data_IF_832029053384
#
_entry.id   IF_832029053384
#
_cell.length_a   1.000
_cell.length_b   1.000
_cell.length_c   1.000
_cell.angle_alpha   90.00
_cell.angle_beta   90.00
_cell.angle_gamma   90.00
#
_symmetry.space_group_name_H-M   'P 1'
#
loop_
_entity.id
_entity.type
_entity.pdbx_description
1 polymer ?
#
# COMPACT_ATOMS: atom_id res chain seq x y z
N UNK A 1 23.71 18.05 -14.25
CA UNK A 1 22.62 19.16 -13.49
C UNK A 1 21.65 18.25 -13.68
N UNK A 2 20.54 17.88 -13.12
CA UNK A 2 19.25 17.69 -13.63
C UNK A 2 18.08 19.00 -13.87
N UNK A 3 17.58 18.80 -14.99
CA UNK A 3 17.21 20.13 -15.47
C UNK A 3 16.10 20.34 -14.75
N UNK A 4 16.12 21.77 -14.18
CA UNK A 4 15.19 22.88 -13.26
C UNK A 4 13.98 23.08 -13.67
N UNK A 5 13.83 22.85 -14.93
CA UNK A 5 12.69 23.20 -16.30
C UNK A 5 11.50 22.40 -16.73
N UNK A 6 11.31 20.97 -15.97
CA UNK A 6 10.46 20.34 -16.41
C UNK A 6 9.36 20.51 -15.49
N UNK A 7 8.47 21.10 -15.93
CA UNK A 7 7.08 20.88 -14.81
C UNK A 7 7.27 19.77 -14.24
N UNK A 8 7.20 19.01 -13.06
CA UNK A 8 6.78 18.27 -12.19
C UNK A 8 5.45 17.86 -12.51
N UNK A 9 5.05 16.72 -13.61
CA UNK A 9 3.99 16.53 -14.37
C UNK A 9 3.52 15.44 -12.82
N UNK A 10 2.31 14.51 -13.26
CA UNK A 10 1.74 13.62 -12.27
C UNK A 10 1.74 12.23 -13.52
N UNK A 11 1.88 11.33 -13.04
CA UNK A 11 1.62 10.06 -13.40
C UNK A 11 0.29 9.29 -13.98
N UNK A 12 -0.16 9.30 -15.01
CA UNK A 12 -1.69 8.96 -15.47
C UNK A 12 -2.95 9.75 -14.47
N UNK A 13 -3.84 8.81 -13.52
CA UNK A 13 -5.15 9.28 -12.90
C UNK A 13 -4.14 10.22 -11.58
N UNK A 14 -2.83 10.45 -11.48
CA UNK A 14 -2.82 10.31 -10.16
C UNK A 14 -2.71 11.81 -9.74
N UNK A 15 -2.57 12.64 -8.77
CA UNK A 15 -2.78 13.88 -8.29
C UNK A 15 -1.77 14.23 -6.96
N UNK A 16 -0.76 13.14 -6.92
CA UNK A 16 0.59 13.30 -6.41
C UNK A 16 1.20 14.02 -7.46
N UNK A 17 2.56 14.92 -7.33
CA UNK A 17 3.38 15.23 -8.59
C UNK A 17 4.66 13.92 -8.54
N UNK A 18 5.20 13.90 -9.55
CA UNK A 18 6.27 12.76 -9.78
C UNK A 18 7.36 12.50 -8.52
N UNK A 19 7.73 14.32 -8.81
CA UNK A 19 8.89 14.14 -7.40
C UNK A 19 8.67 14.10 -5.79
N UNK A 20 7.54 13.99 -5.84
CA UNK A 20 7.23 13.32 -4.52
C UNK A 20 6.66 12.54 -4.76
N UNK A 21 5.96 11.33 -5.48
CA UNK A 21 6.21 10.02 -5.30
C UNK A 21 7.04 9.41 -5.28
N UNK A 22 8.54 9.91 -6.40
CA UNK A 22 10.07 9.14 -6.00
C UNK A 22 9.99 9.23 -4.35
N UNK A 23 10.46 10.77 -4.36
CA UNK A 23 10.31 10.79 -2.51
C UNK A 23 10.51 10.05 -2.11
N UNK A 24 8.45 9.85 -1.92
CA UNK A 24 8.09 9.03 -0.97
C UNK A 24 8.97 7.45 -0.98
N UNK A 25 8.49 6.97 -2.25
CA UNK A 25 9.17 5.26 -2.40
C UNK A 25 10.83 5.34 -1.77
N UNK A 26 11.69 6.37 -2.08
CA UNK A 26 12.59 6.33 -1.40
C UNK A 26 12.77 6.17 0.32
N UNK A 27 12.06 6.49 0.75
CA UNK A 27 11.48 7.20 1.99
C UNK A 27 11.32 5.90 2.61
N UNK A 28 10.93 5.21 1.94
CA UNK A 28 10.19 3.64 2.85
C UNK A 28 11.34 2.89 2.02
N UNK A 29 12.15 2.35 2.72
CA UNK A 29 13.15 1.23 2.49
C UNK A 29 12.36 0.12 3.74
N UNK A 30 11.87 -1.10 2.40
CA UNK A 30 11.48 -2.29 3.13
C UNK A 30 12.38 -2.86 4.25
N UNK A 31 11.75 -3.26 5.07
CA UNK A 31 12.68 -3.70 6.01
C UNK A 31 13.87 -4.69 5.52
N UNK A 32 15.09 -3.86 6.18
CA UNK A 32 16.44 -4.55 5.56
C UNK A 32 16.42 -6.09 5.16
N UNK A 33 16.50 -5.84 3.92
CA UNK A 33 16.99 -7.20 3.28
C UNK A 33 18.55 -7.98 3.92
N UNK A 34 19.38 -6.96 4.40
CA UNK A 34 20.38 -7.12 4.87
C UNK A 34 20.60 -7.53 6.82
N UNK A 35 19.49 -7.38 7.50
CA UNK A 35 19.19 -8.17 8.56
C UNK A 35 18.61 -9.20 8.08
N UNK A 36 19.72 -10.20 8.41
CA UNK A 36 19.26 -12.18 8.61
C UNK A 36 18.39 -11.93 10.01
N UNK A 37 17.40 -12.17 9.95
CA UNK A 37 16.56 -12.27 10.93
C UNK A 37 16.59 -13.88 10.86
N UNK A 38 17.28 -14.31 12.14
CA UNK A 38 17.15 -15.87 12.38
C UNK A 38 17.33 -17.04 11.33
N UNK A 39 18.49 -17.36 10.88
CA UNK A 39 18.70 -18.91 9.97
C UNK A 39 17.16 -19.73 9.52
N UNK A 40 17.32 -18.77 8.56
CA UNK A 40 16.25 -19.47 7.59
C UNK A 40 16.75 -20.77 6.86
N UNK A 41 17.11 -21.64 7.54
CA UNK A 41 17.71 -23.10 7.09
C UNK A 41 16.31 -23.98 6.74
N UNK A 42 15.60 -24.09 8.06
CA UNK A 42 14.26 -24.14 8.14
C UNK A 42 13.23 -23.95 8.17
N UNK A 43 13.08 -22.83 7.58
CA UNK A 43 11.92 -22.08 7.14
C UNK A 43 11.23 -21.74 5.91
N UNK A 44 10.18 -22.37 5.29
CA UNK A 44 9.71 -21.84 3.74
C UNK A 44 9.22 -20.50 3.82
N UNK A 45 8.77 -19.78 4.85
CA UNK A 45 8.19 -18.66 4.82
C UNK A 45 8.99 -18.12 5.66
N UNK A 46 9.45 -16.63 5.62
CA UNK A 46 10.02 -15.36 5.88
C UNK A 46 9.06 -14.57 6.79
N UNK A 47 8.04 -14.29 6.43
CA UNK A 47 7.11 -13.33 7.06
C UNK A 47 5.72 -13.72 6.87
N UNK A 48 4.70 -13.36 7.27
CA UNK A 48 3.17 -13.23 6.71
C UNK A 48 2.65 -11.99 6.42
N UNK A 49 2.32 -11.69 5.28
CA UNK A 49 1.50 -10.54 4.80
C UNK A 49 -0.52 -10.97 5.01
N UNK A 50 -0.88 -10.32 5.41
CA UNK A 50 -2.54 -9.61 5.91
C UNK A 50 -3.12 -9.06 5.47
N UNK A 51 -4.81 -9.41 5.17
CA UNK A 51 -5.74 -8.39 4.59
C UNK A 51 -6.75 -8.64 5.69
N UNK A 52 -6.80 -7.22 6.31
CA UNK A 52 -8.18 -7.28 7.97
C UNK A 52 -9.24 -6.60 7.15
N UNK A 53 -10.77 -6.87 7.34
CA UNK A 53 -11.41 -5.99 7.14
C UNK A 53 -10.79 -4.40 8.38
N UNK A 54 -12.31 -3.53 7.90
CA UNK A 54 -12.00 -2.93 9.31
C UNK A 54 -12.35 -2.92 10.76
N UNK A 55 -12.84 -3.93 10.79
CA UNK A 55 -13.58 -4.67 11.98
C UNK A 55 -12.38 -5.46 13.10
N UNK A 56 -10.61 -5.58 12.06
CA UNK A 56 -9.50 -6.07 12.79
C UNK A 56 -9.72 -7.61 12.71
N UNK A 57 -10.77 -8.10 11.66
CA UNK A 57 -11.03 -9.67 11.61
C UNK A 57 -9.81 -9.66 9.96
N UNK A 58 -9.38 -11.01 10.36
CA UNK A 58 -8.56 -11.19 9.18
C UNK A 58 -9.68 -11.67 8.10
N UNK A 59 -9.35 -11.42 6.54
CA UNK A 59 -9.88 -11.98 6.08
C UNK A 59 -9.14 -12.75 5.03
N UNK A 60 -7.85 -12.59 4.61
CA UNK A 60 -6.35 -13.28 4.25
C UNK A 60 -5.45 -13.18 4.73
N UNK A 61 -4.34 -14.22 4.74
CA UNK A 61 -2.56 -14.34 4.97
C UNK A 61 -2.58 -15.09 3.54
N UNK A 62 -1.29 -14.13 3.29
CA UNK A 62 -0.07 -15.09 2.51
C UNK A 62 0.92 -15.21 3.01
N UNK A 63 1.69 -16.22 2.68
CA UNK A 63 3.09 -16.45 3.18
C UNK A 63 4.07 -16.00 2.38
N UNK A 64 4.67 -15.32 2.79
CA UNK A 64 5.83 -14.41 1.84
C UNK A 64 7.19 -15.63 2.04
N UNK A 65 7.28 -16.09 0.79
CA UNK A 65 8.49 -16.92 0.32
C UNK A 65 9.44 -16.18 0.06
N UNK A 66 9.59 -15.04 -0.29
CA UNK A 66 10.77 -14.60 -0.79
C UNK A 66 11.40 -13.23 0.67
N UNK A 67 12.37 -13.13 0.57
CA UNK A 67 12.69 -12.05 1.81
C UNK A 67 12.23 -10.39 1.01
N UNK A 68 11.76 -9.72 2.15
CA UNK A 68 11.24 -8.16 1.93
C UNK A 68 9.81 -7.98 1.74
N UNK A 69 9.20 -7.17 2.07
CA UNK A 69 7.60 -7.17 1.86
C UNK A 69 7.75 -6.41 0.29
N UNK A 70 7.49 -7.37 -0.70
CA UNK A 70 6.97 -7.01 -1.89
C UNK A 70 5.75 -6.77 -2.24
N UNK A 71 5.57 -5.85 -3.47
CA UNK A 71 4.42 -5.32 -3.64
C UNK A 71 3.22 -6.45 -4.21
N UNK A 72 3.99 -7.22 -4.43
CA UNK A 72 2.79 -8.75 -5.26
C UNK A 72 2.30 -9.55 -4.10
N UNK A 73 2.53 -9.40 -3.01
CA UNK A 73 1.68 -9.84 -1.81
C UNK A 73 0.32 -8.79 -1.58
N UNK A 74 0.54 -7.89 -1.51
CA UNK A 74 -0.31 -6.55 -1.28
C UNK A 74 -1.30 -7.11 -2.34
N UNK A 75 -0.78 -7.24 -4.09
CA UNK A 75 -1.57 -6.88 -5.27
C UNK A 75 -2.12 -8.68 -5.24
N UNK A 76 -1.97 -9.66 -4.59
CA UNK A 76 -2.49 -10.98 -4.56
C UNK A 76 -3.60 -11.03 -3.53
N UNK A 77 -3.34 -10.10 -2.54
CA UNK A 77 -4.85 -10.09 -1.17
C UNK A 77 -5.66 -8.73 -1.64
N UNK A 78 -5.37 -8.20 -2.50
CA UNK A 78 -6.66 -7.24 -3.68
C UNK A 78 -7.13 -7.94 -4.70
N UNK A 79 -6.61 -8.80 -5.25
CA UNK A 79 -6.67 -9.36 -6.31
C UNK A 79 -8.00 -10.64 -6.01
N UNK A 80 -7.71 -11.30 -4.52
CA UNK A 80 -8.10 -12.28 -4.05
C UNK A 80 -9.46 -11.75 -3.33
N UNK A 81 -9.84 -10.48 -3.00
CA UNK A 81 -11.13 -9.87 -2.01
C UNK A 81 -11.71 -9.45 -2.80
N UNK A 82 -11.75 -8.69 -4.33
CA UNK A 82 -12.14 -8.21 -5.43
C UNK A 82 -12.77 -9.66 -6.16
N UNK A 83 -12.64 -10.72 -6.01
CA UNK A 83 -12.82 -12.01 -6.34
C UNK A 83 -13.90 -12.51 -5.78
N UNK A 84 -13.99 -11.64 -4.29
CA UNK A 84 -15.36 -12.00 -3.56
C UNK A 84 -16.23 -11.06 -3.08
N UNK A 85 -16.28 -10.09 -3.59
CA UNK A 85 -16.80 -9.13 -3.59
C UNK A 85 -17.84 -8.71 -4.92
N UNK A 86 -18.93 -8.31 -5.06
CA UNK A 86 -19.79 -7.69 -5.95
C UNK A 86 -19.37 -6.44 -6.55
N UNK A 87 -19.71 -6.63 -7.96
CA UNK A 87 -19.22 -5.55 -8.86
C UNK A 87 -19.37 -3.99 -8.77
N UNK A 88 -20.65 -4.32 -8.31
CA UNK A 88 -20.67 -2.76 -7.95
C UNK A 88 -20.22 -2.26 -6.40
N UNK A 89 -19.92 -2.85 -5.53
CA UNK A 89 -19.18 -2.42 -4.17
C UNK A 89 -17.95 -1.81 -4.40
N UNK A 90 -17.35 -0.66 -3.98
CA UNK A 90 -16.48 0.68 -4.04
C UNK A 90 -15.52 -0.30 -2.21
N UNK A 91 -14.01 -0.21 -2.79
CA UNK A 91 -13.48 -0.45 -1.45
C UNK A 91 -12.32 0.67 -1.03
N UNK A 92 -12.16 0.31 0.20
CA UNK A 92 -11.09 1.42 1.24
C UNK A 92 -10.10 0.98 1.19
N UNK A 93 -8.69 0.74 0.67
CA UNK A 93 -8.01 0.13 1.33
C UNK A 93 -6.49 1.39 1.95
N UNK A 94 -6.49 0.96 3.13
CA UNK A 94 -5.26 1.27 4.07
C UNK A 94 -4.17 0.54 3.79
N UNK A 95 -2.76 1.39 3.65
CA UNK A 95 -1.73 0.53 3.69
C UNK A 95 -0.53 1.60 3.75
N UNK A 96 0.67 1.36 4.07
CA UNK A 96 1.33 2.37 5.00
C UNK A 96 2.35 3.19 3.65
N UNK A 97 2.30 2.25 2.22
CA UNK A 97 3.37 2.69 1.27
C UNK A 97 1.73 2.68 0.14
N UNK A 98 1.02 3.09 0.51
CA UNK A 98 -0.75 2.95 -0.48
C UNK A 98 -0.26 4.11 -1.80
N UNK A 99 0.37 5.01 -1.31
CA UNK A 99 0.81 6.04 -2.76
C UNK A 99 1.65 5.33 -3.84
N UNK A 100 2.54 4.69 -3.28
CA UNK A 100 3.65 3.94 -3.88
C UNK A 100 2.74 2.47 -4.71
N UNK A 101 1.98 2.05 -3.92
CA UNK A 101 1.21 1.04 -4.57
C UNK A 101 0.20 1.52 -5.69
N UNK A 102 -0.82 2.58 -5.59
CA UNK A 102 -1.66 3.08 -6.77
C UNK A 102 -0.29 3.56 -7.62
N UNK A 103 0.69 3.75 -7.86
CA UNK A 103 1.51 4.87 -8.07
C UNK A 103 2.06 3.21 -9.45
N UNK A 104 2.29 2.45 -8.87
CA UNK A 104 2.58 1.18 -9.34
C UNK A 104 1.66 0.13 -10.31
N UNK A 105 -0.12 0.27 -9.53
CA UNK A 105 -0.81 0.09 -10.71
C UNK A 105 -0.73 0.82 -11.73
N UNK A 106 -1.11 2.18 -11.61
CA UNK A 106 -1.17 2.96 -12.69
C UNK A 106 -0.08 3.03 -13.71
N UNK A 107 1.00 2.96 -13.55
CA UNK A 107 2.24 2.55 -14.25
C UNK A 107 2.27 1.50 -15.40
N UNK A 108 2.46 0.61 -14.39
CA UNK A 108 2.47 -0.59 -14.98
C UNK A 108 1.45 -1.33 -15.13
N UNK A 109 -0.22 -1.31 -14.66
CA UNK A 109 -1.35 -2.10 -15.50
C UNK A 109 -1.62 -3.22 -14.29
N UNK A 110 -0.76 -3.16 -12.98
CA UNK A 110 -0.75 -4.36 -12.25
C UNK A 110 -2.09 -4.89 -11.61
N UNK A 111 -3.30 -3.83 -11.92
CA UNK A 111 -4.52 -4.02 -11.24
C UNK A 111 -5.48 -4.34 -12.67
N UNK A 112 -6.32 -5.15 -12.25
CA UNK A 112 -7.34 -5.05 -13.67
C UNK A 112 -8.29 -3.30 -13.09
N UNK A 113 -8.64 -2.86 -14.47
CA UNK A 113 -9.03 -1.58 -14.59
C UNK A 113 -10.28 -1.57 -13.67
N UNK A 114 -11.35 -2.58 -13.99
CA UNK A 114 -12.46 -3.29 -13.18
C UNK A 114 -12.23 -2.73 -11.38
N UNK A 115 -10.92 -2.47 -10.82
CA UNK A 115 -11.10 -2.99 -9.53
C UNK A 115 -10.35 -1.64 -9.67
N UNK A 116 -9.21 -1.26 -9.85
CA UNK A 116 -9.02 0.42 -9.99
C UNK A 116 -10.04 0.93 -10.11
N UNK A 117 -10.98 1.08 -10.42
CA UNK A 117 -11.69 2.33 -10.59
C UNK A 117 -12.73 2.14 -9.24
N UNK A 118 -12.71 0.76 -8.49
CA UNK A 118 -13.69 0.75 -7.22
C UNK A 118 -12.61 0.56 -5.96
N UNK A 119 -11.74 1.27 -5.91
CA UNK A 119 -10.92 1.09 -5.47
C UNK A 119 -10.42 2.53 -4.95
N UNK A 120 -10.45 2.70 -3.71
CA UNK A 120 -9.57 4.12 -3.49
C UNK A 120 -8.58 3.68 -1.87
N UNK A 121 -7.49 3.97 -2.09
CA UNK A 121 -6.09 4.26 -1.42
C UNK A 121 -6.19 5.28 -0.60
N UNK A 122 -5.55 4.81 0.59
CA UNK A 122 -5.54 5.66 1.58
C UNK A 122 -4.04 5.32 2.37
N UNK A 123 -3.22 5.73 3.26
CA UNK A 123 -2.42 5.49 3.91
C UNK A 123 -2.70 5.42 5.24
N UNK A 124 -1.97 4.47 6.13
CA UNK A 124 -2.46 4.30 7.65
C UNK A 124 -2.07 5.45 8.62
N UNK A 125 -3.21 5.91 9.27
CA UNK A 125 -2.78 7.62 10.36
C UNK A 125 -1.43 7.85 10.57
N UNK A 126 -1.02 6.98 11.26
CA UNK A 126 0.92 7.34 11.96
C UNK A 126 1.50 6.91 10.56
N UNK A 127 1.34 6.46 9.78
CA UNK A 127 2.32 6.44 8.62
C UNK A 127 2.26 7.68 7.47
N UNK A 128 1.25 8.36 7.87
CA UNK A 128 0.96 9.32 6.64
C UNK A 128 1.81 10.41 6.95
N UNK A 129 2.16 10.81 7.83
CA UNK A 129 3.23 12.04 8.35
C UNK A 129 4.46 11.33 7.80
N UNK A 130 5.02 10.17 7.40
CA UNK A 130 6.41 10.20 7.31
C UNK A 130 6.44 10.15 5.60
N UNK A 131 5.61 10.56 4.73
CA UNK A 131 4.80 10.84 3.76
C UNK A 131 5.54 12.31 3.34
N UNK A 132 5.87 12.52 1.83
CA UNK A 132 5.55 14.24 1.35
C UNK A 132 4.08 14.68 1.70
N UNK A 133 4.71 16.06 2.12
CA UNK A 133 3.14 16.77 1.98
C UNK A 133 2.08 16.73 1.08
N UNK A 134 2.10 16.69 -0.50
CA UNK A 134 1.14 16.59 -1.12
C UNK A 134 1.11 15.30 -1.11
N UNK A 135 1.65 14.35 -0.71
CA UNK A 135 1.01 13.20 -0.88
C UNK A 135 -0.09 12.70 0.71
N UNK A 136 0.35 13.49 1.49
CA UNK A 136 -0.73 13.65 2.95
C UNK A 136 -1.72 14.34 2.47
N UNK A 137 -1.84 15.29 1.77
CA UNK A 137 -2.47 15.95 1.20
C UNK A 137 -3.42 15.11 0.40
N UNK A 138 -3.68 14.27 -0.40
CA UNK A 138 -4.42 13.20 -0.91
C UNK A 138 -4.09 11.92 -0.35
N UNK A 139 -3.69 11.45 0.00
CA UNK A 139 -3.93 9.68 0.83
C UNK A 139 -3.93 10.06 2.27
N UNK A 140 -3.94 10.83 2.92
CA UNK A 140 -4.17 11.07 4.50
C UNK A 140 -5.77 10.12 4.41
N UNK A 141 -6.51 9.42 5.46
CA UNK A 141 -7.33 8.93 5.64
C UNK A 141 -8.68 10.22 6.17
N UNK A 142 -7.95 10.93 7.16
CA UNK A 142 -8.87 11.79 7.40
C UNK A 142 -9.29 12.85 6.39
N UNK A 143 -8.16 13.32 5.46
CA UNK A 143 -8.50 13.82 4.24
C UNK A 143 -9.74 13.47 2.67
N UNK A 144 -10.02 12.01 2.87
CA UNK A 144 -10.59 11.22 1.81
C UNK A 144 -11.56 11.10 2.67
N UNK A 145 -12.56 11.21 1.60
CA UNK A 145 -14.17 10.39 1.71
C UNK A 145 -14.01 8.96 1.71
N UNK A 146 -15.16 8.67 2.72
CA UNK A 146 -15.04 7.14 2.68
C UNK A 146 -14.52 6.40 3.89
N UNK A 147 -13.07 6.85 4.74
CA UNK A 147 -12.68 6.29 5.51
C UNK A 147 -12.95 6.76 7.07
N UNK A 148 -13.80 7.38 7.32
CA UNK A 148 -14.40 7.92 8.57
C UNK A 148 -13.00 8.80 9.68
N UNK A 149 -13.17 7.84 10.65
CA UNK A 149 -12.12 8.40 11.60
C UNK A 149 -11.27 7.33 11.73
N UNK A 150 -10.77 6.01 10.66
CA UNK A 150 -10.25 4.72 10.61
C UNK A 150 -9.02 4.80 11.40
N UNK A 151 -7.90 4.13 11.59
CA UNK A 151 -6.49 4.72 11.80
C UNK A 151 -5.80 3.87 10.92
N UNK A 152 -6.43 2.48 10.52
CA UNK A 152 -5.67 1.65 9.62
C UNK A 152 -4.11 0.57 10.58
N UNK A 153 -4.81 0.84 11.71
CA UNK A 153 -3.65 -0.03 12.09
C UNK A 153 -4.40 -1.50 12.81
N UNK A 154 -4.75 -2.02 12.18
CA UNK A 154 -5.43 -3.41 12.44
C UNK A 154 -4.22 -4.75 12.35
N UNK A 155 -3.71 -4.49 11.30
CA UNK A 155 -2.58 -5.33 11.41
C UNK A 155 -1.42 -5.24 12.35
N UNK A 156 -1.17 -4.11 12.69
CA UNK A 156 -0.09 -4.19 13.43
C UNK A 156 -0.44 -4.70 14.97
N UNK A 157 -1.56 -4.03 15.31
CA UNK A 157 -2.30 -4.81 16.29
C UNK A 157 -2.46 -6.40 16.37
N UNK A 158 -2.82 -6.80 15.61
CA UNK A 158 -3.33 -8.47 15.68
C UNK A 158 -1.81 -9.34 15.49
N UNK A 159 -0.90 -8.64 14.70
CA UNK A 159 0.67 -9.04 14.61
C UNK A 159 1.74 -8.70 16.42
N UNK A 160 1.15 -8.30 17.53
CA UNK A 160 0.79 -7.70 18.87
C UNK A 160 0.31 -8.66 19.98
N UNK A 161 -0.67 -8.87 19.37
CA UNK A 161 -1.58 -10.52 20.01
C UNK A 161 -0.34 -11.82 19.69
#
# INVERSE_FOLDING_TARGET
MPNLDEEDGFEGSLRVPNSILDACGESFTAADGDRQKASTQFLDSTALMGLLCHHDHVLWLVNMTTPGERQHYALTLIDTLFQHLPDHWTVGLLYNIACQLEHSCVKWDLLKEEYLDRLAFTISMFHAFGHGWPCQCIYHPWKRMGFGLVDGEGCKQFWHL
#
